data_IF_583080746501
#
_entry.id   IF_583080746501
#
_cell.length_a   1.000
_cell.length_b   1.000
_cell.length_c   1.000
_cell.angle_alpha   90.00
_cell.angle_beta   90.00
_cell.angle_gamma   90.00
#
_symmetry.space_group_name_H-M   'P 1'
#
loop_
_entity.id
_entity.type
_entity.pdbx_description
1 polymer ?
#
# COMPACT_ATOMS: atom_id res chain seq x y z
N UNK A 1 -6.15 30.20 27.29
CA UNK A 1 -6.27 30.59 26.18
C UNK A 1 -6.69 29.37 25.61
N UNK A 2 -7.85 29.72 24.77
CA UNK A 2 -8.54 28.73 24.40
C UNK A 2 -7.99 28.75 22.84
N UNK A 3 -7.82 27.51 22.79
CA UNK A 3 -7.56 26.64 21.62
C UNK A 3 -8.82 26.40 20.76
N UNK A 4 -9.29 27.22 19.79
CA UNK A 4 -9.99 26.77 18.65
C UNK A 4 -9.62 26.21 18.05
N UNK A 5 -10.27 24.82 17.86
CA UNK A 5 -9.77 23.23 17.19
C UNK A 5 -10.05 23.75 15.62
N UNK A 6 -9.88 24.83 15.03
CA UNK A 6 -10.02 24.73 13.30
C UNK A 6 -8.83 23.07 12.93
N UNK A 7 -9.72 22.29 12.80
CA UNK A 7 -9.55 20.87 12.28
C UNK A 7 -10.17 21.45 10.91
N UNK A 8 -9.14 22.04 10.30
CA UNK A 8 -8.81 22.28 8.97
C UNK A 8 -8.88 20.93 7.67
N UNK A 9 -10.43 20.77 7.18
CA UNK A 9 -10.94 19.30 6.66
C UNK A 9 -9.49 19.59 5.36
N UNK A 10 -9.00 18.58 5.59
CA UNK A 10 -8.22 17.86 3.84
C UNK A 10 -8.98 18.59 2.85
N UNK A 11 -8.19 18.64 1.81
CA UNK A 11 -8.71 19.30 0.30
C UNK A 11 -9.20 18.36 0.09
N UNK A 12 -10.10 18.07 -0.53
CA UNK A 12 -10.67 16.43 -1.60
C UNK A 12 -10.88 17.54 -2.92
N UNK A 13 -10.09 16.91 -3.63
CA UNK A 13 -10.49 17.67 -5.20
C UNK A 13 -11.27 16.79 -6.12
N UNK A 14 -11.98 17.15 -7.02
CA UNK A 14 -12.28 16.79 -8.06
C UNK A 14 -11.79 16.30 -9.40
N UNK A 15 -11.42 17.03 -10.00
CA UNK A 15 -10.31 17.19 -10.97
C UNK A 15 -9.05 17.21 -11.10
N UNK A 16 -8.57 16.89 -12.00
CA UNK A 16 -7.34 16.20 -12.09
C UNK A 16 -6.50 17.52 -12.79
N UNK A 17 -5.72 18.07 -12.28
CA UNK A 17 -4.46 19.44 -13.01
C UNK A 17 -4.48 19.09 -14.58
N UNK A 18 -4.56 20.27 -15.32
CA UNK A 18 -3.69 19.67 -16.34
C UNK A 18 -2.70 20.41 -16.99
N UNK A 19 -2.44 21.65 -15.98
CA UNK A 19 -0.98 22.26 -15.56
C UNK A 19 -0.57 22.13 -14.34
N UNK A 20 0.82 22.26 -13.99
CA UNK A 20 1.39 21.87 -13.10
C UNK A 20 1.15 22.79 -12.27
N UNK A 21 0.35 22.54 -10.85
CA UNK A 21 -0.13 23.14 -9.49
C UNK A 21 1.18 23.76 -9.24
N UNK A 22 0.71 25.22 -8.42
CA UNK A 22 1.58 25.63 -7.98
C UNK A 22 2.06 24.65 -5.87
N UNK A 23 3.11 24.66 -6.06
CA UNK A 23 3.45 23.71 -5.13
C UNK A 23 4.58 24.59 -3.82
N UNK A 24 4.75 25.88 -3.15
CA UNK A 24 5.39 26.41 -3.14
C UNK A 24 6.51 25.54 -1.88
N UNK A 25 5.82 24.77 -0.77
CA UNK A 25 6.63 23.68 -0.03
C UNK A 25 7.55 22.93 -0.67
N UNK A 26 6.54 22.43 -1.53
CA UNK A 26 6.98 20.51 -1.68
C UNK A 26 7.79 21.30 -3.48
N UNK A 27 8.12 22.57 -3.75
CA UNK A 27 9.23 22.97 -4.50
C UNK A 27 10.40 23.20 -3.62
N UNK A 28 10.76 23.27 -2.62
CA UNK A 28 11.97 23.40 -1.50
C UNK A 28 12.28 22.19 -1.04
N UNK A 29 11.50 21.10 -1.19
CA UNK A 29 12.03 19.83 -0.73
C UNK A 29 12.65 19.15 -2.10
N UNK A 30 14.17 18.95 -2.30
CA UNK A 30 15.05 17.98 -2.93
C UNK A 30 15.45 16.73 -2.17
N UNK A 31 15.21 16.81 -1.39
CA UNK A 31 15.56 15.23 0.01
C UNK A 31 14.57 15.36 0.62
N UNK A 32 14.98 14.29 1.68
CA UNK A 32 14.35 13.48 2.95
C UNK A 32 14.45 14.76 4.13
N UNK A 33 15.93 14.89 3.91
CA UNK A 33 16.39 15.64 5.31
C UNK A 33 15.83 16.72 4.81
N UNK A 34 15.37 18.12 4.08
CA UNK A 34 14.98 18.80 4.24
C UNK A 34 13.32 19.06 4.54
N UNK A 35 12.71 18.20 5.18
CA UNK A 35 11.18 17.76 5.66
C UNK A 35 11.48 18.06 7.21
N UNK A 36 12.89 17.89 7.71
CA UNK A 36 12.74 18.15 9.24
C UNK A 36 13.11 19.43 9.67
N UNK A 37 12.98 20.35 8.54
CA UNK A 37 13.49 22.01 9.00
C UNK A 37 11.47 22.09 8.73
N UNK A 38 10.94 21.47 8.27
CA UNK A 38 9.14 21.88 8.61
C UNK A 38 8.08 21.49 9.75
N UNK A 39 7.79 22.81 10.34
CA UNK A 39 6.88 22.96 11.33
C UNK A 39 5.46 21.91 11.14
N UNK A 40 4.73 20.85 12.15
CA UNK A 40 3.63 21.15 11.83
C UNK A 40 2.82 21.34 10.47
N UNK A 41 2.62 22.44 10.53
CA UNK A 41 1.41 23.15 9.93
C UNK A 41 1.98 22.93 8.29
N UNK A 42 3.38 23.05 8.41
CA UNK A 42 4.05 22.87 6.66
C UNK A 42 3.44 21.57 6.71
N UNK A 43 3.88 20.46 7.21
CA UNK A 43 3.85 19.07 7.41
C UNK A 43 2.83 18.60 6.49
N UNK A 44 1.26 19.44 6.63
CA UNK A 44 0.10 19.27 6.55
C UNK A 44 -0.19 19.78 5.25
N UNK A 45 0.36 20.80 4.95
CA UNK A 45 -0.08 21.87 3.72
C UNK A 45 1.27 20.84 2.46
N UNK A 46 2.48 20.57 2.59
CA UNK A 46 3.23 19.60 2.40
C UNK A 46 2.58 18.20 1.57
N UNK A 47 1.39 17.73 2.56
CA UNK A 47 0.69 16.39 2.19
C UNK A 47 -0.72 16.90 1.01
N UNK A 48 -1.23 18.01 1.07
CA UNK A 48 -2.09 18.43 0.20
C UNK A 48 -1.01 18.95 -1.49
N UNK A 49 -0.32 19.90 -1.22
CA UNK A 49 1.11 20.21 -2.66
C UNK A 49 1.08 18.84 -3.09
N UNK A 50 1.99 17.64 -2.17
CA UNK A 50 2.01 16.56 -2.90
C UNK A 50 1.18 15.52 -3.72
N UNK A 51 -0.08 15.81 -2.89
CA UNK A 51 -1.33 14.90 -3.69
C UNK A 51 -1.57 15.91 -4.62
N UNK A 52 -1.85 16.87 -4.82
CA UNK A 52 -2.36 17.77 -6.33
C UNK A 52 -1.05 17.32 -6.85
N UNK A 53 0.34 17.55 -7.14
CA UNK A 53 1.09 17.39 -7.99
C UNK A 53 1.35 15.72 -8.24
N UNK A 54 0.88 14.84 -7.15
CA UNK A 54 0.64 13.37 -8.07
C UNK A 54 -0.60 13.56 -9.09
N UNK A 55 -1.76 14.12 -8.22
CA UNK A 55 -2.70 14.03 -9.30
C UNK A 55 -2.75 14.61 -10.77
N UNK A 56 -1.60 15.75 -10.59
CA UNK A 56 -1.02 16.30 -12.53
C UNK A 56 0.23 15.14 -12.69
N UNK A 57 0.81 14.34 -12.53
CA UNK A 57 1.80 13.57 -13.03
C UNK A 57 1.46 12.38 -13.11
N UNK A 58 -0.01 11.39 -12.58
CA UNK A 58 -0.65 10.30 -12.97
C UNK A 58 -1.44 10.51 -13.95
N UNK A 59 -1.99 11.98 -14.25
CA UNK A 59 -2.75 12.30 -15.00
C UNK A 59 -1.95 12.73 -16.65
N UNK A 60 -0.99 12.78 -16.35
CA UNK A 60 -0.11 13.01 -17.64
C UNK A 60 0.54 11.61 -18.19
N UNK A 61 1.00 10.93 -17.28
CA UNK A 61 1.46 9.16 -17.45
C UNK A 61 0.94 8.29 -17.61
N UNK A 62 -0.05 8.33 -16.89
CA UNK A 62 -0.91 6.95 -15.73
C UNK A 62 0.32 6.51 -14.89
N UNK A 63 -0.64 5.50 -14.44
CA UNK A 63 0.26 4.13 -13.21
C UNK A 63 -0.46 3.94 -12.47
N UNK A 64 -0.65 3.84 -11.53
CA UNK A 64 -1.18 3.24 -9.97
C UNK A 64 -0.94 4.40 -9.69
N UNK A 65 -2.89 5.03 -8.90
CA UNK A 65 -2.84 6.10 -8.41
C UNK A 65 -3.70 5.70 -7.02
N UNK A 66 -4.53 5.35 -7.13
CA UNK A 66 -5.29 5.59 -5.66
C UNK A 66 -4.26 4.96 -4.25
N UNK A 67 -3.16 3.77 -4.44
CA UNK A 67 -2.43 3.63 -3.41
C UNK A 67 -1.55 4.22 -2.90
N UNK A 68 -1.15 5.19 -3.96
CA UNK A 68 -0.22 6.29 -3.53
C UNK A 68 -0.72 7.25 -2.70
N UNK A 69 -1.88 7.78 -3.51
CA UNK A 69 -2.76 9.03 -2.53
C UNK A 69 -2.98 8.39 -0.64
N UNK A 70 -3.46 7.11 -1.05
CA UNK A 70 -4.03 6.41 0.28
C UNK A 70 -2.34 7.24 1.47
N UNK A 71 -1.59 6.47 0.97
CA UNK A 71 0.42 6.95 1.54
C UNK A 71 0.90 8.09 1.74
N UNK A 72 0.30 9.08 1.51
CA UNK A 72 1.14 10.77 1.28
C UNK A 72 1.04 10.82 2.51
N UNK A 73 0.59 11.02 3.50
CA UNK A 73 0.96 11.72 4.74
C UNK A 73 1.80 10.29 5.44
N UNK A 74 1.55 9.03 5.55
CA UNK A 74 2.36 8.25 5.66
C UNK A 74 3.68 8.52 5.17
N UNK A 75 3.60 8.59 3.85
CA UNK A 75 5.68 8.67 3.53
C UNK A 75 6.18 9.86 3.96
N UNK A 76 5.24 11.28 4.17
CA UNK A 76 5.74 12.18 4.57
C UNK A 76 6.27 11.77 5.93
N UNK A 77 5.76 11.65 6.88
CA UNK A 77 6.23 10.68 8.09
C UNK A 77 7.34 9.92 8.43
N UNK A 78 7.16 9.02 7.49
CA UNK A 78 8.27 8.68 7.30
C UNK A 78 9.39 8.73 7.37
N UNK A 79 9.54 9.62 5.78
CA UNK A 79 10.89 10.50 5.81
C UNK A 79 11.39 11.38 6.36
N UNK A 80 10.21 12.04 7.69
CA UNK A 80 10.13 13.59 8.29
C UNK A 80 11.18 12.52 9.50
N UNK A 81 10.56 11.52 10.04
CA UNK A 81 11.47 10.53 11.11
C UNK A 81 12.49 9.29 11.34
N UNK A 82 12.49 8.84 9.68
CA UNK A 82 13.64 8.55 9.45
C UNK A 82 14.95 8.90 9.22
N UNK A 83 15.91 8.61 9.40
CA UNK A 83 17.13 9.26 8.50
C UNK A 83 17.29 8.79 7.29
N UNK A 84 16.58 8.56 6.33
CA UNK A 84 17.07 7.82 5.12
C UNK A 84 17.98 8.45 4.54
N UNK A 85 19.09 8.07 3.17
CA UNK A 85 18.84 6.50 2.88
C UNK A 85 19.37 5.74 4.51
N UNK A 86 19.78 6.38 5.24
CA UNK A 86 20.77 5.37 5.83
C UNK A 86 19.68 4.21 6.76
N UNK A 87 18.60 4.99 7.20
CA UNK A 87 17.59 3.97 7.79
C UNK A 87 16.54 3.62 6.48
N UNK A 88 16.70 2.24 6.56
CA UNK A 88 15.97 1.56 5.61
C UNK A 88 14.52 1.49 5.41
N UNK A 89 14.09 1.71 4.51
CA UNK A 89 12.60 1.91 4.34
C UNK A 89 12.40 0.70 3.16
N UNK A 90 11.34 -0.12 3.18
CA UNK A 90 10.97 -1.58 2.75
C UNK A 90 9.77 -1.64 2.03
N UNK A 91 9.48 -0.72 1.07
CA UNK A 91 7.84 -0.91 0.36
C UNK A 91 7.42 -2.48 -0.34
N UNK A 92 6.44 -2.84 0.25
CA UNK A 92 5.71 -4.04 0.06
C UNK A 92 5.28 -3.76 -1.75
N UNK A 93 5.58 -4.88 -2.42
CA UNK A 93 4.48 -4.17 -4.18
C UNK A 93 5.51 -3.09 -4.47
N UNK A 94 5.33 -2.08 -4.08
CA UNK A 94 6.25 -0.80 -4.46
C UNK A 94 5.52 0.09 -5.48
N UNK A 95 4.07 -0.06 -5.77
CA UNK A 95 2.94 0.33 -6.59
C UNK A 95 2.40 1.91 -6.02
N UNK A 96 2.48 2.22 -4.29
CA UNK A 96 1.82 3.20 -3.44
C UNK A 96 3.33 4.36 -3.46
N UNK A 97 4.38 4.00 -4.24
CA UNK A 97 6.12 4.78 -4.07
C UNK A 97 6.01 6.04 -4.67
N UNK A 98 4.87 6.58 -5.36
CA UNK A 98 5.13 7.65 -5.82
C UNK A 98 5.42 8.88 -5.00
N UNK A 99 4.99 9.30 -4.08
CA UNK A 99 4.92 10.06 -2.94
C UNK A 99 6.56 9.89 -2.16
N UNK A 100 7.13 8.99 -2.76
CA UNK A 100 8.49 8.35 -1.93
C UNK A 100 9.50 8.84 -3.27
N UNK A 101 8.87 8.72 -4.51
CA UNK A 101 10.00 9.28 -5.56
C UNK A 101 10.13 10.56 -5.84
N UNK A 102 9.25 11.12 -5.17
CA UNK A 102 9.09 12.97 -5.17
C UNK A 102 9.73 13.14 -4.42
N UNK A 103 9.74 12.87 -2.94
CA UNK A 103 10.10 13.51 -1.58
C UNK A 103 11.71 12.94 -1.93
N UNK A 104 12.05 11.71 -2.77
CA UNK A 104 13.79 11.63 -2.58
C UNK A 104 14.31 11.72 -4.35
N UNK A 105 13.76 13.30 -4.51
CA UNK A 105 14.70 14.36 -5.01
C UNK A 105 13.97 13.83 -7.07
N UNK A 106 13.25 13.12 -7.14
CA UNK A 106 13.23 12.52 -8.83
C UNK A 106 11.70 12.97 -8.75
N UNK A 107 11.30 14.41 -8.71
CA UNK A 107 9.86 15.15 -8.86
C UNK A 107 10.17 15.56 -9.96
N UNK A 108 11.02 16.58 -10.83
CA UNK A 108 11.37 16.69 -12.01
C UNK A 108 11.02 15.91 -13.01
N UNK A 109 11.59 14.55 -12.79
CA UNK A 109 11.64 13.19 -13.76
C UNK A 109 10.12 12.58 -13.81
N UNK A 110 8.78 12.84 -12.98
CA UNK A 110 7.96 12.16 -12.92
C UNK A 110 7.06 12.16 -14.01
N UNK A 111 7.24 13.39 -14.97
CA UNK A 111 6.75 13.20 -16.00
C UNK A 111 7.19 11.65 -17.37
N UNK A 112 8.22 11.51 -16.78
CA UNK A 112 8.78 10.54 -17.51
C UNK A 112 8.25 8.56 -16.87
N UNK A 113 7.61 8.62 -15.74
CA UNK A 113 7.20 7.90 -14.87
C UNK A 113 6.83 6.29 -16.10
N UNK A 114 7.48 5.17 -16.00
CA UNK A 114 7.02 3.84 -16.72
C UNK A 114 7.16 4.48 -18.47
N UNK A 115 7.80 5.52 -18.72
CA UNK A 115 8.68 5.22 -20.00
C UNK A 115 9.72 4.77 -20.13
N UNK A 116 9.80 4.34 -21.75
CA UNK A 116 11.68 3.35 -21.69
C UNK A 116 12.44 4.50 -21.46
N UNK A 117 13.45 4.36 -20.62
CA UNK A 117 14.12 5.74 -19.91
C UNK A 117 14.07 6.61 -19.11
N UNK A 118 12.55 6.57 -18.66
CA UNK A 118 12.11 7.10 -17.66
C UNK A 118 12.33 6.39 -16.21
N UNK A 119 11.88 7.12 -15.54
CA UNK A 119 11.53 6.69 -13.86
C UNK A 119 10.57 5.69 -13.90
N UNK A 120 11.03 3.98 -13.01
CA UNK A 120 10.07 3.05 -12.85
C UNK A 120 8.97 3.02 -12.31
N UNK A 121 8.08 2.62 -12.69
CA UNK A 121 6.80 2.08 -11.98
C UNK A 121 6.90 1.95 -10.14
N UNK A 122 8.18 1.18 -9.73
CA UNK A 122 8.07 0.78 -8.33
C UNK A 122 9.66 1.30 -7.98
N UNK A 123 10.14 0.92 -6.71
CA UNK A 123 11.32 0.79 -6.57
C UNK A 123 12.47 0.55 -7.02
N UNK A 124 13.79 0.97 -7.20
CA UNK A 124 14.73 0.53 -8.47
C UNK A 124 15.60 1.02 -7.66
N UNK A 125 16.40 -0.32 -7.35
CA UNK A 125 17.83 0.07 -6.44
C UNK A 125 19.14 0.89 -7.31
N UNK A 126 18.73 0.41 -9.03
CA UNK A 126 19.78 1.44 -9.77
C UNK A 126 19.27 2.69 -10.25
N UNK A 127 18.22 3.03 -9.71
CA UNK A 127 17.67 4.56 -9.86
C UNK A 127 17.57 5.55 -8.74
N UNK A 128 17.94 5.09 -7.84
CA UNK A 128 17.88 5.87 -6.37
C UNK A 128 18.48 4.77 -5.36
N UNK A 129 19.43 5.46 -4.23
CA UNK A 129 20.11 4.93 -3.43
C UNK A 129 18.62 5.01 -2.16
N UNK A 130 17.27 5.78 -2.21
CA UNK A 130 16.44 5.44 -0.97
C UNK A 130 15.21 4.59 -1.42
N UNK A 131 15.70 4.00 -3.01
CA UNK A 131 14.89 2.36 -3.13
C UNK A 131 16.12 1.72 -2.52
N UNK A 132 15.95 1.59 -1.32
CA UNK A 132 16.53 0.48 -0.66
C UNK A 132 16.42 -1.42 -1.31
N UNK A 133 15.13 -1.60 -1.57
CA UNK A 133 14.88 -2.80 -1.91
C UNK A 133 14.43 -2.62 -3.88
N UNK A 134 14.57 -3.23 -4.82
CA UNK A 134 14.07 -3.93 -5.60
C UNK A 134 12.63 -4.27 -5.56
N UNK A 135 11.40 -4.21 -6.16
CA UNK A 135 10.39 -4.91 -5.94
C UNK A 135 9.16 -4.07 -7.16
N UNK A 136 8.19 -5.34 -7.21
CA UNK A 136 7.08 -5.58 -8.16
C UNK A 136 6.14 -6.24 -7.51
N UNK A 137 6.76 -7.67 -6.93
CA UNK A 137 5.69 -8.54 -6.45
C UNK A 137 5.54 -8.02 -5.05
N UNK A 138 4.74 -8.97 -4.12
CA UNK A 138 3.83 -8.30 -2.83
C UNK A 138 4.86 -9.03 -2.28
N UNK A 139 4.67 -9.57 -1.43
CA UNK A 139 4.43 -9.80 0.25
C UNK A 139 6.05 -10.47 0.63
N UNK A 140 6.83 -9.51 0.07
CA UNK A 140 8.66 -9.72 0.08
C UNK A 140 9.04 -8.59 1.28
N UNK A 141 7.96 -7.74 1.42
CA UNK A 141 8.86 -6.52 2.41
C UNK A 141 9.69 -7.21 3.78
N UNK A 142 8.77 -8.02 4.54
CA UNK A 142 8.86 -8.11 5.77
C UNK A 142 10.20 -9.07 5.78
N UNK A 143 10.07 -9.58 4.82
CA UNK A 143 11.64 -10.97 4.71
C UNK A 143 12.44 -9.88 4.74
N UNK A 144 12.60 -9.28 3.54
CA UNK A 144 13.87 -7.91 3.34
C UNK A 144 14.34 -6.84 4.27
N UNK A 145 13.16 -6.92 4.62
CA UNK A 145 13.76 -5.81 5.87
C UNK A 145 14.40 -6.70 7.07
N UNK A 146 13.70 -7.74 7.45
CA UNK A 146 14.47 -8.78 8.20
C UNK A 146 15.44 -8.93 8.19
N UNK A 147 15.62 -9.45 7.10
CA UNK A 147 17.15 -9.52 6.36
C UNK A 147 18.20 -8.41 7.19
N UNK A 148 18.15 -7.03 6.28
CA UNK A 148 18.72 -5.77 6.73
C UNK A 148 18.81 -5.29 8.22
N UNK A 149 17.37 -6.04 8.97
CA UNK A 149 17.71 -5.46 9.91
C UNK A 149 18.66 -6.76 10.66
N UNK A 150 18.87 -7.71 10.61
CA UNK A 150 19.94 -8.65 10.98
C UNK A 150 21.20 -8.11 10.42
N UNK A 151 21.38 -7.57 9.26
CA UNK A 151 22.46 -7.69 8.58
C UNK A 151 23.13 -6.25 9.43
N UNK A 152 22.39 -5.09 9.82
CA UNK A 152 22.48 -3.89 10.80
C UNK A 152 23.53 -4.28 11.86
N UNK A 153 22.28 -4.96 13.11
CA UNK A 153 22.78 -6.22 13.88
C UNK A 153 23.87 -6.50 14.20
N UNK A 154 24.38 -7.02 12.87
CA UNK A 154 26.00 -7.91 12.96
C UNK A 154 27.17 -7.30 12.33
N UNK A 155 26.49 -5.96 12.14
CA UNK A 155 27.83 -5.29 11.68
C UNK A 155 27.80 -4.14 12.25
N UNK A 156 27.06 -4.14 13.69
CA UNK A 156 27.09 -3.42 14.90
C UNK A 156 27.10 -2.13 14.20
N UNK A 157 25.46 -1.41 13.26
CA UNK A 157 24.46 -0.18 12.92
C UNK A 157 23.54 -0.33 13.94
N UNK A 158 23.54 0.78 14.23
CA UNK A 158 22.21 1.74 14.30
C UNK A 158 20.95 2.50 13.68
N UNK A 159 20.98 1.25 12.63
CA UNK A 159 20.19 1.43 11.53
C UNK A 159 18.65 0.69 11.40
N UNK A 160 17.90 1.85 11.65
CA UNK A 160 16.26 1.62 11.82
C UNK A 160 16.16 0.89 10.25
N UNK A 161 15.38 -0.40 10.37
CA UNK A 161 14.65 -0.87 9.19
C UNK A 161 13.20 -0.67 9.39
N UNK A 162 12.08 -0.38 8.43
CA UNK A 162 10.79 -0.25 8.17
C UNK A 162 10.50 -1.38 7.05
N UNK A 163 9.74 -2.18 7.04
CA UNK A 163 8.75 -3.02 5.90
C UNK A 163 7.15 -1.90 6.34
N UNK A 164 6.75 -1.48 4.99
CA UNK A 164 5.58 -1.20 4.95
C UNK A 164 5.04 -2.06 4.18
N UNK A 165 3.61 -2.92 4.38
CA UNK A 165 3.39 -4.00 3.43
C UNK A 165 1.72 -3.87 3.85
N UNK A 166 1.10 -4.03 2.19
CA UNK A 166 -0.48 -4.02 2.59
C UNK A 166 -1.39 -5.01 3.57
N UNK A 167 -2.77 -5.11 3.50
CA UNK A 167 -3.13 -6.13 4.47
C UNK A 167 -3.78 -7.14 3.66
N UNK A 168 -3.83 -6.73 1.96
CA UNK A 168 -3.73 -7.80 0.97
C UNK A 168 -2.44 -8.75 1.13
N UNK A 169 -1.58 -8.30 1.01
CA UNK A 169 -0.15 -8.91 0.23
C UNK A 169 0.42 -9.09 1.92
N UNK A 170 -0.16 -8.99 3.47
CA UNK A 170 0.05 -9.77 4.34
C UNK A 170 -0.50 -10.97 5.05
N UNK A 171 -1.72 -11.39 3.44
CA UNK A 171 -2.20 -12.95 3.68
C UNK A 171 -1.65 -13.63 3.01
N UNK A 172 -0.34 -13.39 2.60
CA UNK A 172 0.46 -14.40 1.43
C UNK A 172 1.61 -14.90 2.34
N UNK A 173 1.90 -16.75 2.09
CA UNK A 173 2.86 -17.46 2.94
C UNK A 173 3.62 -16.82 3.35
N UNK A 174 4.42 -16.15 2.27
CA UNK A 174 5.99 -15.46 3.10
C UNK A 174 5.60 -14.53 3.90
N UNK A 175 4.77 -13.81 3.94
CA UNK A 175 4.51 -12.70 4.77
C UNK A 175 4.44 -13.22 6.46
N UNK A 176 3.82 -14.62 6.77
CA UNK A 176 3.68 -15.19 7.51
C UNK A 176 5.11 -15.91 7.97
N UNK A 177 5.43 -16.38 7.15
CA UNK A 177 7.09 -16.89 7.48
C UNK A 177 7.92 -16.15 7.95
N UNK A 178 8.28 -14.94 7.18
CA UNK A 178 8.77 -13.63 7.70
C UNK A 178 8.40 -13.33 8.72
N UNK A 179 7.05 -13.11 9.71
CA UNK A 179 6.57 -12.83 10.69
C UNK A 179 6.88 -14.15 11.97
N UNK A 180 6.92 -15.12 11.56
CA UNK A 180 7.55 -16.13 12.28
C UNK A 180 8.86 -16.51 13.02
N UNK A 181 9.73 -15.94 11.53
CA UNK A 181 10.72 -15.87 11.58
C UNK A 181 11.60 -14.51 12.43
N UNK A 182 11.00 -13.28 12.40
CA UNK A 182 11.02 -12.46 12.86
C UNK A 182 11.06 -12.91 14.58
N UNK A 183 9.88 -13.18 15.48
CA UNK A 183 9.71 -13.85 16.27
C UNK A 183 10.62 -14.18 16.83
N UNK A 184 11.83 -14.88 16.53
CA UNK A 184 12.66 -15.73 17.18
C UNK A 184 14.30 -14.92 16.98
N UNK A 185 14.11 -14.01 16.08
CA UNK A 185 15.49 -13.00 16.38
C UNK A 185 15.03 -11.60 17.03
N UNK A 186 15.79 -11.13 17.78
CA UNK A 186 15.22 -9.71 18.80
C UNK A 186 15.92 -8.81 18.16
N UNK A 187 16.42 -8.52 16.62
CA UNK A 187 16.77 -7.62 15.72
C UNK A 187 15.39 -6.49 15.82
N UNK A 188 16.28 -5.25 15.46
CA UNK A 188 14.88 -3.45 15.60
C UNK A 188 13.83 -3.90 14.45
N UNK A 189 13.04 -4.24 14.10
CA UNK A 189 12.19 -4.50 12.80
C UNK A 189 10.91 -3.90 13.16
N UNK A 190 10.79 -2.72 12.47
CA UNK A 190 9.08 -2.32 12.69
C UNK A 190 8.42 -2.47 11.08
N UNK A 191 7.32 -3.26 11.39
CA UNK A 191 6.38 -3.81 10.28
C UNK A 191 5.23 -2.86 10.26
N UNK A 192 5.06 -2.10 9.35
CA UNK A 192 3.96 -1.21 9.28
C UNK A 192 2.95 -1.97 8.42
N UNK A 193 1.35 -2.36 8.73
CA UNK A 193 0.21 -2.58 8.11
C UNK A 193 -0.63 -1.81 7.77
N UNK A 194 -0.48 -0.88 6.55
CA UNK A 194 -1.13 -0.30 6.03
C UNK A 194 -2.45 -1.15 5.36
N UNK A 195 -3.67 -1.25 6.25
CA UNK A 195 -4.43 -1.22 6.37
C UNK A 195 -5.59 -0.55 5.43
N UNK A 196 -6.13 -0.60 4.07
CA UNK A 196 -7.67 0.02 3.52
C UNK A 196 -8.42 -0.57 2.80
N UNK A 197 -8.60 -1.86 3.17
CA UNK A 197 -9.53 -3.11 3.38
C UNK A 197 -9.08 -3.34 1.39
N UNK A 198 -8.59 -2.94 1.13
CA UNK A 198 -8.59 -3.18 -0.56
C UNK A 198 -6.90 -4.01 -1.29
N UNK A 199 -7.17 -4.80 -1.55
CA UNK A 199 -6.32 -5.52 -2.96
C UNK A 199 -6.11 -4.71 -4.10
N UNK A 200 -5.70 -5.40 -5.24
CA UNK A 200 -6.25 -4.52 -6.50
C UNK A 200 -7.79 -5.14 -6.76
N UNK A 201 -8.73 -6.09 -5.82
CA UNK A 201 -10.12 -6.37 -5.59
C UNK A 201 -10.73 -6.15 -4.27
N UNK A 202 -11.72 -6.66 -3.53
CA UNK A 202 -12.21 -7.12 -2.08
C UNK A 202 -10.99 -8.32 -1.90
N UNK A 203 -10.74 -7.82 -0.72
CA UNK A 203 -9.77 -8.82 -0.16
C UNK A 203 -10.45 -10.38 -0.15
N UNK A 204 -10.31 -11.37 -0.13
CA UNK A 204 -10.47 -12.68 0.18
C UNK A 204 -10.15 -13.08 1.11
N UNK A 205 -10.51 -14.10 1.89
CA UNK A 205 -10.06 -15.68 3.09
C UNK A 205 -10.31 -14.72 4.27
N UNK A 206 -10.13 -15.89 5.24
CA UNK A 206 -10.19 -15.60 6.97
C UNK A 206 -9.62 -14.52 7.19
N UNK A 207 -8.60 -13.99 6.80
CA UNK A 207 -7.46 -13.04 7.70
C UNK A 207 -8.08 -11.47 7.07
N UNK A 208 -8.47 -11.77 5.80
CA UNK A 208 -9.43 -10.39 5.32
C UNK A 208 -10.70 -10.14 5.98
N UNK A 209 -11.53 -11.43 6.94
CA UNK A 209 -12.78 -11.55 7.18
C UNK A 209 -12.22 -10.90 8.37
N UNK A 210 -11.29 -11.23 9.32
CA UNK A 210 -10.74 -10.91 10.55
C UNK A 210 -10.30 -9.47 10.97
N UNK A 211 -9.86 -8.60 9.92
CA UNK A 211 -9.54 -7.56 9.24
C UNK A 211 -10.72 -6.65 9.16
N UNK A 212 -11.29 -7.02 8.03
CA UNK A 212 -12.90 -6.82 8.01
C UNK A 212 -14.09 -6.60 9.80
N UNK A 213 -13.74 -7.60 10.50
CA UNK A 213 -14.64 -7.73 11.93
C UNK A 213 -14.06 -6.52 12.71
N UNK A 214 -12.86 -6.42 12.71
CA UNK A 214 -11.61 -5.48 13.50
C UNK A 214 -12.39 -3.84 12.86
N UNK A 215 -12.84 -3.53 11.92
CA UNK A 215 -13.46 -2.51 11.39
C UNK A 215 -14.86 -2.22 11.36
N UNK A 216 -15.77 -3.26 11.39
CA UNK A 216 -17.16 -3.25 11.94
C UNK A 216 -17.42 -2.94 13.16
N UNK A 217 -16.67 -3.12 14.38
CA UNK A 217 -16.79 -2.91 15.41
C UNK A 217 -16.54 -1.53 16.36
N UNK A 218 -18.09 -1.41 16.73
CA UNK A 218 -18.23 -0.07 17.72
C UNK A 218 -17.13 0.22 17.95
N UNK A 219 -16.59 -0.36 18.92
CA UNK A 219 -14.83 -0.32 19.64
C UNK A 219 -13.82 0.20 18.32
N UNK A 220 -13.63 0.20 17.22
CA UNK A 220 -12.76 0.90 16.42
C UNK A 220 -13.08 2.85 16.64
N UNK A 221 -14.69 3.17 16.47
CA UNK A 221 -14.39 4.05 16.32
C UNK A 221 -14.53 4.62 18.21
N UNK A 222 -14.53 4.27 19.27
CA UNK A 222 -14.30 4.29 19.97
C UNK A 222 -12.57 4.75 20.59
N UNK A 223 -11.93 3.43 19.80
CA UNK A 223 -10.49 3.55 19.32
C UNK A 223 -9.79 4.69 19.03
N UNK A 224 -10.38 4.89 17.62
CA UNK A 224 -9.87 5.96 17.35
C UNK A 224 -10.04 7.53 18.31
N UNK A 225 -11.51 7.52 18.58
CA UNK A 225 -11.28 9.19 19.74
C UNK A 225 -10.65 8.64 20.78
N UNK A 226 -10.19 7.75 21.26
CA UNK A 226 -9.24 7.41 22.75
C UNK A 226 -8.26 7.41 22.77
N UNK A 227 -7.45 6.94 21.36
CA UNK A 227 -6.06 6.68 20.97
C UNK A 227 -5.61 8.20 20.55
N UNK A 228 -6.83 8.91 19.96
CA UNK A 228 -5.86 10.44 19.96
C UNK A 228 -5.76 11.52 20.44
N UNK A 229 -6.51 10.75 21.88
CA UNK A 229 -6.50 11.40 22.86
C UNK A 229 -5.28 11.46 23.60
N UNK A 230 -5.24 10.19 24.05
CA UNK A 230 -3.75 9.08 24.78
C UNK A 230 -2.58 9.91 24.66
N UNK A 231 -2.53 8.94 23.08
CA UNK A 231 -1.53 9.52 22.28
C UNK A 231 -1.02 10.91 21.93
N UNK A 232 -1.51 12.03 21.89
CA UNK A 232 -1.29 13.35 22.07
C UNK A 232 -1.03 14.08 23.29
N UNK A 233 -0.97 13.34 24.29
CA UNK A 233 -0.69 13.65 25.73
C UNK A 233 0.80 13.16 26.20
N UNK A 234 1.24 12.22 25.67
CA UNK A 234 2.42 12.08 25.94
C UNK A 234 4.07 12.59 25.27
N UNK A 235 4.88 12.88 26.30
CA UNK A 235 6.38 13.29 26.42
C UNK A 235 7.04 12.26 25.96
N UNK A 236 7.23 10.85 26.44
CA UNK A 236 8.29 9.95 26.75
C UNK A 236 7.55 8.45 26.36
N UNK A 237 8.79 8.25 26.01
CA UNK A 237 8.80 6.70 25.14
C UNK A 237 8.53 6.15 25.49
N UNK A 238 8.58 5.74 27.47
CA UNK A 238 8.36 4.75 28.51
C UNK A 238 7.31 4.76 28.88
N UNK A 239 6.17 5.68 28.96
CA UNK A 239 4.76 6.37 29.05
C UNK A 239 3.90 5.83 28.20
N UNK A 240 4.70 6.43 26.88
CA UNK A 240 3.74 5.66 25.78
C UNK A 240 3.76 4.50 25.67
N UNK A 241 4.86 3.69 25.72
CA UNK A 241 4.20 1.66 26.15
C UNK A 241 4.01 1.92 27.08
N UNK A 242 3.77 2.32 28.34
CA UNK A 242 3.23 1.81 29.63
C UNK A 242 2.06 1.77 29.52
N UNK A 243 1.34 3.07 28.47
CA UNK A 243 -0.17 3.58 28.43
C UNK A 243 -0.53 2.61 27.25
N UNK A 244 -0.15 2.06 26.52
CA UNK A 244 -0.37 1.39 25.37
C UNK A 244 -0.38 -0.12 25.41
N UNK A 245 0.21 -0.56 26.65
CA UNK A 245 0.25 -1.89 27.41
C UNK A 245 -1.26 -1.83 28.59
N UNK A 246 -1.73 -0.72 29.45
CA UNK A 246 -2.47 -0.53 29.99
C UNK A 246 -4.04 -0.38 29.01
N UNK A 247 -3.71 0.04 27.92
CA UNK A 247 -5.11 -0.04 26.97
C UNK A 247 -5.20 -1.31 26.59
N UNK A 248 -4.08 -1.57 25.85
CA UNK A 248 -4.20 -3.68 25.41
C UNK A 248 -4.70 -4.32 26.54
N UNK A 249 -4.26 -4.41 27.58
CA UNK A 249 -4.84 -5.53 28.26
C UNK A 249 -6.28 -4.73 29.14
N UNK A 250 -6.98 -3.87 28.61
CA UNK A 250 -8.17 -3.82 29.32
C UNK A 250 -9.14 -4.22 28.01
N UNK A 251 -8.54 -4.66 26.86
CA UNK A 251 -9.43 -4.95 25.85
C UNK A 251 -9.12 -6.75 25.43
N UNK A 252 -10.13 -7.21 25.22
CA UNK A 252 -10.43 -8.31 23.96
C UNK A 252 -10.13 -7.92 22.52
N UNK A 253 -8.67 -7.42 22.13
CA UNK A 253 -8.44 -6.65 21.26
C UNK A 253 -7.92 -7.98 19.53
N UNK A 254 -7.67 -7.28 19.24
CA UNK A 254 -7.83 -8.37 17.37
C UNK A 254 -5.85 -7.99 17.16
N UNK A 255 -5.18 -7.79 18.27
CA UNK A 255 -3.68 -7.80 18.45
C UNK A 255 -3.22 -9.21 18.65
N UNK A 256 -4.42 -9.83 19.32
CA UNK A 256 -3.40 -11.34 20.18
C UNK A 256 -2.70 -11.96 19.18
N UNK A 257 -3.12 -11.99 17.22
CA UNK A 257 -2.44 -12.96 16.49
C UNK A 257 -1.28 -12.36 16.24
N UNK A 258 -0.74 -11.42 16.19
CA UNK A 258 0.70 -10.52 15.98
C UNK A 258 1.22 -10.67 17.46
N UNK A 259 0.96 -10.28 18.53
CA UNK A 259 1.29 -11.03 20.14
C UNK A 259 1.47 -11.79 20.59
N UNK A 260 1.02 -12.74 20.04
CA UNK A 260 0.97 -14.44 20.01
C UNK A 260 2.49 -14.82 19.54
N UNK A 261 2.29 -13.96 17.77
CA UNK A 261 3.73 -14.20 17.19
C UNK A 261 4.35 -13.48 17.71
N UNK A 262 4.60 -12.73 18.65
CA UNK A 262 6.42 -12.08 19.38
C UNK A 262 5.98 -10.49 19.13
N UNK A 263 5.43 -10.42 18.49
CA UNK A 263 5.54 -8.68 17.73
C UNK A 263 4.59 -7.41 19.01
N UNK A 264 5.65 -6.59 19.31
CA UNK A 264 4.90 -5.81 20.04
C UNK A 264 4.08 -5.00 19.26
N UNK A 265 2.36 -4.94 19.30
CA UNK A 265 1.36 -4.57 17.96
C UNK A 265 1.01 -3.18 18.85
N UNK A 266 0.86 -2.15 17.93
CA UNK A 266 0.30 -0.59 18.04
C UNK A 266 -0.45 -0.59 17.34
N UNK A 267 -2.14 0.10 17.58
CA UNK A 267 -2.94 0.53 16.98
C UNK A 267 -4.31 -0.50 16.74
N UNK A 268 -4.95 -0.19 16.19
CA UNK A 268 -5.31 0.64 14.81
C UNK A 268 -4.89 2.48 14.98
N UNK A 269 -4.16 2.95 14.28
CA UNK A 269 -4.13 4.53 13.90
C UNK A 269 -4.75 5.13 12.89
N UNK A 270 -5.05 6.42 12.54
CA UNK A 270 -5.52 7.28 11.57
C UNK A 270 -4.26 7.74 10.85
N UNK A 271 -4.07 6.62 9.69
CA UNK A 271 -2.80 7.08 8.15
C UNK A 271 -2.77 8.08 7.53
N UNK A 272 -3.75 9.17 7.61
CA UNK A 272 -4.33 10.41 7.41
C UNK A 272 -4.15 11.51 8.41
N UNK A 273 -3.69 11.33 9.79
CA UNK A 273 -3.72 11.76 10.86
C UNK A 273 -1.89 12.62 10.89
N UNK A 274 -1.59 13.22 10.01
CA UNK A 274 0.08 13.28 10.08
C UNK A 274 0.48 13.95 11.48
N UNK A 275 0.56 14.66 12.12
CA UNK A 275 1.18 15.05 13.74
C UNK A 275 0.81 13.84 14.35
N UNK A 276 -0.38 12.68 14.60
CA UNK A 276 -0.22 11.70 14.81
C UNK A 276 1.16 10.24 14.82
N UNK A 277 1.08 10.78 13.64
CA UNK A 277 1.42 9.12 12.67
C UNK A 277 3.29 9.68 12.69
N UNK A 278 3.78 11.27 12.70
CA UNK A 278 4.92 11.73 13.18
C UNK A 278 5.10 11.43 14.38
N UNK A 279 4.47 11.84 15.46
CA UNK A 279 4.59 11.58 16.96
C UNK A 279 4.69 9.87 17.42
N UNK A 280 3.53 9.03 16.97
CA UNK A 280 3.82 7.64 16.67
C UNK A 280 4.89 7.43 16.18
N UNK A 281 5.70 6.89 15.18
CA UNK A 281 6.51 6.96 14.68
C UNK A 281 8.62 7.17 15.06
N UNK A 282 8.11 8.57 16.05
CA UNK A 282 9.46 9.07 17.15
C UNK A 282 9.53 8.20 17.77
N UNK A 283 8.07 7.76 18.76
CA UNK A 283 8.17 7.16 19.87
C UNK A 283 8.56 5.68 19.40
N UNK A 284 8.21 4.94 18.55
CA UNK A 284 8.87 3.31 18.23
C UNK A 284 10.31 3.03 17.50
N UNK A 285 10.70 4.68 17.57
CA UNK A 285 12.31 3.87 16.99
C UNK A 285 13.07 4.22 18.34
N UNK A 286 12.45 4.45 19.54
CA UNK A 286 12.76 3.58 20.93
C UNK A 286 12.63 2.64 20.90
N UNK A 287 11.69 1.74 20.62
CA UNK A 287 11.22 0.37 21.08
C UNK A 287 12.41 -0.51 20.28
N UNK A 288 12.79 -1.43 21.14
CA UNK A 288 13.62 -2.99 20.47
C UNK A 288 12.80 -3.94 20.30
N UNK A 289 13.19 -4.81 19.40
CA UNK A 289 12.76 -6.41 18.69
C UNK A 289 11.66 -5.74 17.87
N UNK A 290 10.95 -6.62 17.38
CA UNK A 290 10.09 -7.13 16.43
C UNK A 290 8.96 -5.82 16.56
N UNK A 291 8.61 -4.92 16.24
CA UNK A 291 7.36 -3.97 16.12
C UNK A 291 6.37 -4.21 14.82
N UNK A 292 5.05 -4.55 15.14
CA UNK A 292 3.60 -4.15 14.37
C UNK A 292 3.07 -2.83 14.36
N UNK A 293 3.36 -1.94 13.52
CA UNK A 293 2.62 -0.73 13.50
C UNK A 293 1.13 -0.55 12.93
N UNK A 294 -0.39 -0.78 13.11
CA UNK A 294 -1.45 -0.85 12.20
C UNK A 294 -1.65 0.64 12.14
N UNK A 295 -1.99 0.56 10.68
CA UNK A 295 -2.23 2.12 10.32
C UNK A 295 -3.40 1.80 9.63
N UNK A 296 -4.49 2.55 9.50
CA UNK A 296 -5.78 2.52 8.54
C UNK A 296 -5.41 4.09 7.76
N UNK A 297 -5.66 3.52 6.44
CA UNK A 297 -5.78 4.36 5.43
C UNK A 297 -7.19 4.27 4.54
N UNK A 298 -7.11 5.33 3.49
CA UNK A 298 -8.24 5.19 2.53
C UNK A 298 -7.76 5.78 0.94
N UNK A 299 -7.69 4.23 0.17
CA UNK A 299 -7.25 4.30 -0.99
C UNK A 299 -8.08 5.02 -1.86
N UNK A 300 -7.68 6.58 -2.55
CA UNK A 300 -7.98 7.24 -2.81
C UNK A 300 -7.60 8.53 -2.64
N UNK A 301 -7.78 8.85 -1.10
CA UNK A 301 -7.63 9.62 0.00
C UNK A 301 -7.59 11.17 -0.99
N UNK A 302 -8.22 12.25 -0.59
CA UNK A 302 -7.92 13.29 -0.99
C UNK A 302 -8.66 13.49 -2.43
N UNK A 303 -8.86 13.08 -3.30
CA UNK A 303 -9.67 12.41 -4.74
C UNK A 303 -10.59 11.93 -5.26
N UNK A 304 -11.74 12.74 -4.61
CA UNK A 304 -13.35 12.19 -4.47
C UNK A 304 -13.74 10.78 -5.80
N UNK A 305 -13.33 11.10 -6.62
CA UNK A 305 -13.47 9.83 -7.87
C UNK A 305 -13.22 8.47 -7.52
N UNK A 306 -11.45 8.62 -6.88
CA UNK A 306 -11.11 7.29 -6.64
C UNK A 306 -11.08 7.11 -5.33
N UNK A 307 -12.01 7.88 -4.18
CA UNK A 307 -12.27 7.51 -2.69
C UNK A 307 -13.79 6.99 -3.40
N UNK A 308 -14.84 7.00 -4.32
CA UNK A 308 -16.31 6.12 -4.45
C UNK A 308 -15.55 5.56 -5.20
N UNK A 309 -14.65 4.82 -6.36
CA UNK A 309 -14.44 3.91 -6.97
C UNK A 309 -12.82 3.98 -6.82
N UNK A 310 -12.18 2.67 -5.87
CA UNK A 310 -11.24 2.43 -5.41
C UNK A 310 -10.68 1.21 -6.64
N UNK A 311 -11.27 0.60 -7.05
CA UNK A 311 -10.86 -0.18 -7.98
C UNK A 311 -10.64 0.26 -9.21
N UNK A 312 -11.40 1.35 -10.18
CA UNK A 312 -11.25 1.85 -11.03
C UNK A 312 -10.11 2.77 -11.47
N UNK A 313 -10.00 3.60 -10.12
CA UNK A 313 -8.75 4.03 -9.64
C UNK A 313 -7.48 3.33 -9.12
N UNK A 314 -7.36 1.96 -9.19
CA UNK A 314 -6.50 1.52 -9.01
C UNK A 314 -5.39 2.21 -9.57
N UNK A 315 -5.44 1.74 -11.03
CA UNK A 315 -4.52 2.12 -11.97
C UNK A 315 -5.30 2.94 -13.19
N UNK A 316 -4.91 4.02 -13.57
CA UNK A 316 -4.88 4.74 -14.46
C UNK A 316 -4.14 4.69 -15.83
N UNK A 317 -5.15 4.64 -16.68
CA UNK A 317 -4.10 5.17 -18.29
C UNK A 317 -4.18 6.66 -18.33
N UNK A 318 -3.26 6.89 -19.13
CA UNK A 318 -2.78 8.59 -19.31
C UNK A 318 -4.60 9.34 -20.04
N UNK A 319 -4.64 10.30 -18.90
CA UNK A 319 -5.57 11.12 -19.54
C UNK A 319 -5.13 11.93 -20.67
N UNK A 320 -5.68 11.71 -21.98
CA UNK A 320 -5.58 12.49 -23.13
C UNK A 320 -6.60 14.28 -23.06
N UNK A 321 -6.19 15.00 -23.16
CA UNK A 321 -6.74 16.40 -23.00
C UNK A 321 -8.13 15.67 -24.35
N UNK A 322 -9.30 16.00 -24.01
CA UNK A 322 -10.36 16.28 -24.77
C UNK A 322 -9.92 17.17 -25.96
N UNK A 323 -9.18 16.59 -26.85
CA UNK A 323 -9.35 17.80 -28.31
C UNK A 323 -10.86 18.47 -28.46
N UNK A 324 -10.72 19.82 -28.75
CA UNK A 324 -11.65 20.42 -29.32
C UNK A 324 -12.15 19.69 -30.50
N UNK A 325 -14.00 19.35 -30.67
CA UNK A 325 -13.90 18.50 -31.47
C UNK A 325 -14.02 19.48 -32.99
N UNK A 326 -12.66 19.09 -33.45
CA UNK A 326 -12.58 19.80 -35.07
C UNK A 326 -13.49 18.97 -36.02
N UNK A 327 -14.51 18.63 -36.41
CA UNK A 327 -14.95 18.57 -37.23
C UNK A 327 -14.40 17.98 -38.55
N UNK A 328 -13.42 17.18 -38.15
CA UNK A 328 -12.57 16.51 -39.92
C UNK A 328 -12.10 15.29 -39.24
N UNK A 329 -12.63 14.33 -40.29
CA UNK A 329 -11.65 13.38 -40.70
C UNK A 329 -12.24 12.34 -39.50
N UNK A 330 -13.28 11.39 -39.73
CA UNK A 330 -13.45 10.26 -39.12
C UNK A 330 -12.32 9.02 -39.13
N UNK A 331 -11.05 9.08 -38.47
CA UNK A 331 -10.47 8.08 -38.84
C UNK A 331 -11.27 6.69 -38.83
N UNK A 332 -10.59 5.79 -39.76
CA UNK A 332 -10.92 4.33 -39.92
C UNK A 332 -10.69 3.87 -38.88
N UNK A 333 -11.81 2.71 -37.89
CA UNK A 333 -11.52 2.35 -36.71
C UNK A 333 -10.31 1.49 -37.01
N UNK A 334 -8.84 1.77 -36.08
CA UNK A 334 -8.13 1.06 -36.18
C UNK A 334 -8.53 -0.35 -35.55
N UNK A 335 -8.54 -1.56 -35.91
CA UNK A 335 -9.24 -2.37 -35.37
C UNK A 335 -8.03 -2.99 -34.28
N UNK A 336 -8.64 -2.95 -33.12
CA UNK A 336 -7.48 -2.32 -32.31
C UNK A 336 -7.46 -4.41 -32.31
N UNK A 337 -6.36 -4.60 -31.73
CA UNK A 337 -5.68 -6.08 -31.71
C UNK A 337 -6.22 -6.52 -30.24
N UNK A 338 -6.50 -7.75 -30.48
CA UNK A 338 -7.04 -8.61 -28.80
C UNK A 338 -6.24 -8.52 -28.06
N UNK A 339 -6.05 -8.27 -26.93
CA UNK A 339 -5.18 -8.43 -25.74
C UNK A 339 -5.07 -9.76 -25.62
N UNK A 340 -4.06 -10.59 -25.28
CA UNK A 340 -3.74 -11.87 -24.66
C UNK A 340 -4.33 -12.11 -24.35
N UNK A 341 -4.42 -11.60 -22.60
CA UNK A 341 -5.78 -12.00 -21.60
C UNK A 341 -6.88 -11.64 -22.27
N UNK A 342 -7.63 -11.42 -23.01
CA UNK A 342 -8.90 -11.55 -23.71
C UNK A 342 -8.91 -12.84 -24.37
N UNK A 343 -8.00 -13.40 -25.23
CA UNK A 343 -7.68 -14.60 -25.88
C UNK A 343 -7.87 -15.85 -24.91
N UNK A 344 -6.75 -15.22 -23.85
CA UNK A 344 -7.20 -16.05 -23.10
C UNK A 344 -8.52 -16.77 -21.81
N UNK A 345 -8.98 -15.68 -21.75
CA UNK A 345 -10.07 -15.53 -21.37
C UNK A 345 -11.62 -16.25 -21.89
N UNK A 346 -11.95 -15.76 -23.17
CA UNK A 346 -12.66 -16.33 -24.31
C UNK A 346 -12.00 -17.82 -24.41
N UNK A 347 -10.98 -18.59 -25.03
CA UNK A 347 -10.92 -19.98 -24.59
C UNK A 347 -10.69 -20.66 -23.60
N UNK A 348 -10.69 -20.11 -22.38
CA UNK A 348 -11.03 -21.01 -21.21
C UNK A 348 -12.61 -20.87 -20.86
N UNK A 349 -13.38 -20.03 -21.17
CA UNK A 349 -14.63 -20.15 -21.46
C UNK A 349 -15.37 -21.35 -22.43
N UNK A 350 -14.56 -20.95 -24.11
CA UNK A 350 -15.21 -21.93 -24.54
C UNK A 350 -14.74 -23.39 -24.34
N UNK A 351 -13.27 -23.81 -23.41
CA UNK A 351 -13.03 -24.84 -22.96
C UNK A 351 -14.04 -25.15 -21.71
N UNK A 352 -14.18 -24.36 -20.93
CA UNK A 352 -15.34 -24.97 -19.44
C UNK A 352 -16.92 -25.60 -20.32
N UNK A 353 -17.34 -24.57 -21.26
CA UNK A 353 -18.49 -25.71 -22.30
C UNK A 353 -17.97 -26.65 -22.19
N UNK A 354 -16.91 -27.36 -23.16
CA UNK A 354 -16.99 -28.41 -22.92
C UNK A 354 -16.46 -29.53 -22.81
N UNK A 355 -15.78 -28.77 -21.06
CA UNK A 355 -15.03 -30.08 -20.15
C UNK A 355 -15.46 -29.19 -19.15
N UNK A 356 -17.04 -30.01 -18.07
CA UNK A 356 -17.05 -29.98 -16.76
C UNK A 356 -16.24 -29.54 -15.38
N UNK A 357 -14.87 -30.67 -16.03
CA UNK A 357 -14.04 -30.63 -15.41
C UNK A 357 -12.86 -29.71 -14.84
N UNK A 358 -13.56 -28.74 -15.87
CA UNK A 358 -11.90 -27.61 -15.81
C UNK A 358 -12.49 -26.66 -14.56
N UNK A 359 -11.36 -25.92 -14.19
CA UNK A 359 -11.45 -25.18 -12.66
C UNK A 359 -10.45 -24.21 -12.63
N UNK A 360 -11.21 -22.93 -13.26
CA UNK A 360 -10.16 -21.47 -12.99
C UNK A 360 -10.01 -21.07 -11.52
N UNK A 361 -8.54 -20.65 -11.90
CA UNK A 361 -7.47 -20.69 -10.19
C UNK A 361 -7.01 -19.24 -10.89
N UNK A 362 -7.41 -18.29 -9.81
CA UNK A 362 -6.88 -17.04 -9.47
C UNK A 362 -6.12 -16.59 -8.42
N UNK A 363 -4.85 -16.51 -8.22
CA UNK A 363 -4.02 -15.45 -7.24
C UNK A 363 -4.82 -13.83 -6.73
N UNK A 364 -5.91 -13.47 -6.67
CA UNK A 364 -6.42 -11.92 -6.85
C UNK A 364 -5.87 -11.30 -8.09
N UNK A 365 -6.26 -12.37 -9.26
CA UNK A 365 -5.66 -11.18 -10.46
C UNK A 365 -7.08 -11.37 -11.69
N UNK A 366 -8.20 -11.93 -11.20
CA UNK A 366 -9.05 -11.58 -12.23
C UNK A 366 -9.57 -11.34 -13.01
N UNK A 367 -9.27 -10.03 -12.95
CA UNK A 367 -9.50 -8.73 -14.15
C UNK A 367 -8.56 -8.89 -15.09
N UNK A 368 -6.96 -9.10 -14.50
CA UNK A 368 -5.49 -8.58 -15.25
C UNK A 368 -5.58 -9.76 -16.27
N UNK A 369 -5.68 -10.98 -15.63
CA UNK A 369 -6.09 -12.27 -16.14
C UNK A 369 -6.78 -12.39 -17.62
N UNK A 370 -7.92 -11.78 -17.68
CA UNK A 370 -9.12 -11.77 -17.89
C UNK A 370 -9.92 -12.63 -17.61
N UNK A 371 -10.41 -13.08 -16.62
CA UNK A 371 -11.24 -14.11 -16.29
C UNK A 371 -12.60 -13.92 -15.02
N UNK A 372 -12.75 -12.66 -15.60
CA UNK A 372 -14.20 -12.21 -15.54
C UNK A 372 -15.29 -12.65 -15.82
N UNK A 373 -15.27 -12.70 -17.49
CA UNK A 373 -16.43 -13.66 -18.14
C UNK A 373 -16.25 -15.54 -17.22
N UNK A 374 -15.71 -15.85 -17.37
CA UNK A 374 -15.15 -16.78 -16.48
C UNK A 374 -16.15 -17.57 -15.17
N UNK A 375 -15.64 -16.24 -14.69
CA UNK A 375 -15.76 -16.09 -13.07
C UNK A 375 -17.70 -15.81 -13.12
N UNK A 376 -17.67 -14.95 -13.93
CA UNK A 376 -19.25 -14.45 -13.98
C UNK A 376 -20.67 -16.00 -14.47
N UNK A 377 -19.31 -16.54 -15.59
CA UNK A 377 -20.76 -17.71 -16.37
C UNK A 377 -20.82 -19.16 -15.62
N UNK A 378 -18.94 -19.54 -15.04
CA UNK A 378 -18.91 -20.79 -14.44
C UNK A 378 -18.36 -20.52 -12.40
N UNK A 379 -19.10 -19.25 -11.94
CA UNK A 379 -19.12 -19.52 -10.52
C UNK A 379 -18.73 -20.58 -9.58
N UNK A 380 -18.99 -21.35 -9.87
CA UNK A 380 -18.78 -22.87 -9.05
C UNK A 380 -17.60 -23.64 -9.50
N UNK A 381 -16.99 -23.18 -10.62
CA UNK A 381 -15.82 -23.23 -10.94
C UNK A 381 -14.50 -22.79 -11.11
N UNK A 382 -14.82 -21.15 -10.67
CA UNK A 382 -13.75 -20.52 -10.08
C UNK A 382 -13.43 -19.75 -9.14
N UNK A 383 -11.65 -20.37 -8.58
CA UNK A 383 -11.63 -19.82 -7.33
C UNK A 383 -10.19 -18.82 -7.59
N UNK A 384 -11.12 -17.96 -6.29
CA UNK A 384 -9.64 -16.60 -6.18
C UNK A 384 -9.23 -16.67 -4.82
N UNK A 385 -7.91 -17.38 -4.57
CA UNK A 385 -7.27 -17.66 -3.92
C UNK A 385 -6.54 -16.57 -2.81
N UNK A 386 -6.59 -15.26 -3.22
CA UNK A 386 -6.19 -14.66 -2.79
C UNK A 386 -4.48 -14.44 -3.32
N UNK A 387 -3.80 -13.28 -2.51
CA UNK A 387 -2.40 -13.12 -3.00
C UNK A 387 -1.75 -14.31 -2.42
N UNK A 388 -1.65 -15.46 -3.51
CA UNK A 388 -1.53 -16.92 -2.55
C UNK A 388 -0.71 -17.91 -3.87
N UNK A 389 0.47 -17.34 -4.51
CA UNK A 389 0.29 -17.87 -6.24
C UNK A 389 1.24 -19.59 -5.92
N UNK A 390 2.11 -19.93 -4.59
CA UNK A 390 2.34 -21.06 -4.19
C UNK A 390 1.25 -22.10 -3.98
N UNK A 391 0.09 -21.16 -3.25
CA UNK A 391 -1.11 -22.10 -2.92
C UNK A 391 -2.33 -22.21 -4.24
N UNK A 392 -1.88 -21.33 -4.87
CA UNK A 392 -2.89 -21.78 -5.81
C UNK A 392 -2.24 -22.77 -6.89
N UNK A 393 -1.11 -23.21 -6.77
CA UNK A 393 -0.21 -24.14 -8.11
C UNK A 393 -0.26 -25.53 -6.92
N UNK A 394 -0.12 -25.23 -5.57
CA UNK A 394 -0.05 -26.61 -5.10
C UNK A 394 -2.27 -27.32 -4.52
N UNK A 395 -2.78 -26.07 -4.38
CA UNK A 395 -4.34 -26.60 -4.55
C UNK A 395 -4.68 -27.13 -5.95
N UNK A 396 -4.34 -26.80 -6.92
CA UNK A 396 -4.07 -27.63 -8.31
C UNK A 396 -4.16 -28.48 -8.32
N UNK A 397 -2.42 -28.80 -8.06
CA UNK A 397 -1.79 -29.89 -8.28
C UNK A 397 -2.89 -31.40 -7.64
N UNK A 398 -3.37 -30.40 -6.20
CA UNK A 398 -4.30 -31.73 -5.36
C UNK A 398 -5.83 -31.63 -6.02
N UNK A 399 -6.39 -30.58 -6.88
CA UNK A 399 -7.64 -31.20 -7.77
C UNK A 399 -7.43 -32.48 -8.76
N UNK A 400 -5.71 -31.94 -9.76
CA UNK A 400 -5.81 -32.94 -10.54
C UNK A 400 -5.47 -34.21 -10.20
N UNK A 401 -4.94 -34.42 -8.90
CA UNK A 401 -5.00 -35.68 -8.65
C UNK A 401 -6.21 -36.20 -8.12
N UNK A 402 -7.13 -35.85 -8.08
CA UNK A 402 -8.66 -36.20 -8.47
C UNK A 402 -9.67 -35.92 -9.42
N UNK A 403 -8.58 -35.70 -10.82
CA UNK A 403 -9.29 -35.92 -12.22
C UNK A 403 -10.03 -34.66 -12.86
N UNK A 404 -9.65 -33.44 -11.69
CA UNK A 404 -9.87 -32.65 -12.20
C UNK A 404 -9.27 -31.86 -12.92
N UNK A 405 -9.35 -30.64 -14.39
CA UNK A 405 -8.23 -30.11 -15.15
C UNK A 405 -8.51 -28.80 -14.36
N UNK A 406 -7.42 -27.90 -13.25
CA UNK A 406 -7.52 -26.94 -12.97
C UNK A 406 -6.34 -26.13 -13.66
N UNK A 407 -6.91 -24.92 -14.54
CA UNK A 407 -6.23 -23.73 -14.64
C UNK A 407 -5.66 -22.82 -14.02
N UNK A 408 -4.71 -22.23 -14.09
CA UNK A 408 -4.19 -21.45 -13.13
C UNK A 408 -3.04 -20.07 -14.08
N UNK A 409 -4.41 -19.45 -13.28
CA UNK A 409 -4.02 -17.84 -14.04
C UNK A 409 -3.24 -16.85 -13.28
N UNK A 410 -1.47 -16.36 -13.70
CA UNK A 410 -0.72 -16.10 -12.47
C UNK A 410 -0.39 -15.01 -14.39
N UNK A 411 -0.26 -13.79 -13.86
CA UNK A 411 0.95 -13.07 -14.57
C UNK A 411 2.09 -11.86 -13.85
N UNK A 412 2.77 -11.94 -14.53
CA UNK A 412 3.53 -11.34 -13.64
C UNK A 412 3.71 -9.41 -13.76
#
# INVERSE_FOLDING_TARGET
>A
MIWHSTIDMQKTYTDIPLTRPETPILDTIGAPADLRGLSSDELVQLADELRLFMLFCVGKTGGHFGAGLGVNELTIALHYVYNTPYDRLVWDVGHQTYPHKILTGRREQMLSMRQRGGLSGFPKRSESEFDTFGVGHSSTSISAALGMAMASSQLDEDRKTVAIIGDGAMTAGMAFEAINHASHVDDDLLVILNDNQMSISKNVGGLSTYFSKLWASKFYNQLRERGKKALRSLPHAKEFVRRTEEYMKSMVSPATIFEELGFYYIGPIDGHDLPLLVQTLTNLKAIKGPVMLHVITHKGKGFSLAEDDPVGYHALNKIEPKQPIIEEVVPKPKIAKPKYQKVFGDWLCDMAEQDQKLIGITPAMCEGSGMNDFAERFPDRYEDVAIAEQHSVTLAAGMACEGLKPVVAIYS
#
